data_IF_358909041147
#
_entry.id   IF_358909041147
#
_cell.length_a   1.000
_cell.length_b   1.000
_cell.length_c   1.000
_cell.angle_alpha   90.00
_cell.angle_beta   90.00
_cell.angle_gamma   90.00
#
_symmetry.space_group_name_H-M   'P 1'
#
loop_
_entity.id
_entity.type
_entity.pdbx_description
1 polymer ?
#
# COMPACT_ATOMS: atom_id res chain seq x y z
N UNK A 1 -0.04 0.28 8.87
CA UNK A 1 1.07 1.50 8.10
C UNK A 1 1.27 0.62 6.30
N UNK A 2 1.07 -0.22 6.01
CA UNK A 2 1.53 -1.14 5.11
C UNK A 2 0.70 -0.78 3.67
N UNK A 3 -0.39 -0.17 3.45
CA UNK A 3 -1.14 0.12 2.42
C UNK A 3 -0.43 1.10 1.76
N UNK A 4 0.08 1.94 2.42
CA UNK A 4 1.20 3.51 2.07
C UNK A 4 2.13 3.27 1.41
N UNK A 5 2.64 2.18 1.46
CA UNK A 5 3.91 1.91 0.84
C UNK A 5 3.17 1.46 -1.02
N UNK A 6 1.61 1.13 -1.17
CA UNK A 6 1.44 1.21 -2.42
C UNK A 6 0.38 2.10 -2.77
N UNK A 7 -0.44 2.82 -1.97
CA UNK A 7 -1.03 3.75 -2.64
C UNK A 7 -0.42 5.53 -2.20
N UNK A 8 1.05 5.12 -1.53
CA UNK A 8 1.84 6.61 -1.93
C UNK A 8 2.47 6.52 -3.04
N UNK A 9 3.09 7.18 -3.91
CA UNK A 9 4.14 7.15 -5.13
C UNK A 9 5.57 7.28 -4.47
N UNK A 10 6.17 6.20 -4.00
CA UNK A 10 7.56 7.19 -4.59
C UNK A 10 8.73 6.24 -4.34
N UNK A 11 9.69 6.38 -5.52
CA UNK A 11 10.68 5.80 -6.08
C UNK A 11 11.63 5.14 -5.12
N UNK A 12 11.52 6.25 -3.90
CA UNK A 12 12.40 5.71 -2.67
C UNK A 12 11.77 5.71 -1.55
N UNK A 13 11.05 3.97 -0.85
CA UNK A 13 10.42 3.79 0.19
C UNK A 13 11.25 4.00 1.56
N UNK A 14 11.07 4.82 2.56
CA UNK A 14 11.58 4.76 3.79
C UNK A 14 10.59 3.59 5.07
N UNK A 15 11.74 2.63 5.55
CA UNK A 15 11.01 2.04 6.60
C UNK A 15 11.60 3.03 7.75
N UNK A 16 10.59 3.74 8.70
CA UNK A 16 10.66 4.93 9.67
C UNK A 16 11.38 4.41 10.95
N UNK A 17 10.80 3.04 11.26
CA UNK A 17 10.88 2.28 13.01
C UNK A 17 12.16 1.96 13.04
N UNK A 18 12.66 1.71 14.05
CA UNK A 18 13.89 0.80 14.72
C UNK A 18 14.25 -0.58 14.21
N UNK A 19 15.04 -1.22 13.90
CA UNK A 19 15.15 -2.65 13.28
C UNK A 19 14.86 -3.71 14.27
N UNK A 20 14.86 -3.54 15.76
CA UNK A 20 13.92 -4.24 17.13
C UNK A 20 12.37 -4.05 16.88
N UNK A 21 11.73 -3.08 16.07
CA UNK A 21 10.56 -2.83 16.14
C UNK A 21 9.53 -3.89 14.92
N UNK A 22 10.22 -4.34 13.87
CA UNK A 22 10.07 -5.27 13.01
C UNK A 22 10.34 -6.94 12.75
N UNK A 23 11.03 -6.91 14.28
CA UNK A 23 11.08 -8.44 14.84
C UNK A 23 9.82 -9.74 15.18
N UNK A 24 9.70 -9.98 14.36
CA UNK A 24 8.45 -11.30 14.49
C UNK A 24 6.98 -10.63 14.01
N UNK A 25 7.18 -9.53 13.59
CA UNK A 25 6.17 -8.48 13.09
C UNK A 25 5.39 -9.11 12.03
N UNK A 26 4.03 -9.09 12.13
CA UNK A 26 3.20 -9.78 10.77
C UNK A 26 3.24 -8.55 10.04
N UNK A 27 3.53 -8.89 8.66
CA UNK A 27 3.29 -8.12 7.16
C UNK A 27 4.49 -7.49 6.89
N UNK A 28 5.88 -7.38 7.69
CA UNK A 28 7.06 -7.12 7.29
C UNK A 28 7.70 -7.88 5.90
N UNK A 29 7.26 -9.19 6.23
CA UNK A 29 7.93 -9.70 4.35
C UNK A 29 6.78 -9.49 3.77
N UNK A 30 5.44 -8.80 3.38
CA UNK A 30 5.20 -8.09 2.45
C UNK A 30 5.97 -6.71 1.96
N UNK A 31 6.83 -6.01 3.42
CA UNK A 31 6.88 -4.96 2.74
C UNK A 31 8.08 -5.35 2.04
N UNK A 32 9.23 -6.04 2.30
CA UNK A 32 9.89 -7.04 1.39
C UNK A 32 9.74 -6.83 0.09
N UNK A 33 8.43 -7.10 -0.20
CA UNK A 33 8.27 -7.33 -1.96
C UNK A 33 6.94 -6.58 -2.45
N UNK A 34 7.39 -5.57 -1.59
CA UNK A 34 7.19 -4.40 -2.65
C UNK A 34 7.74 -3.42 -3.52
N UNK A 35 7.85 -3.21 -5.04
CA UNK A 35 8.69 -3.02 -5.90
C UNK A 35 8.44 -1.22 -5.35
N UNK A 36 9.95 -0.40 -5.52
CA UNK A 36 10.20 0.67 -5.70
C UNK A 36 8.87 1.35 -6.86
N UNK A 37 9.28 0.93 -7.89
CA UNK A 37 8.67 1.59 -9.37
C UNK A 37 7.06 0.23 -10.05
N UNK A 38 6.35 1.47 -10.78
CA UNK A 38 5.73 0.60 -11.19
C UNK A 38 5.35 0.28 -12.13
N UNK A 39 4.50 -0.69 -13.33
CA UNK A 39 4.47 -0.25 -14.82
C UNK A 39 3.45 0.08 -15.48
N UNK A 40 2.54 -0.13 -14.04
CA UNK A 40 0.41 0.22 -14.23
C UNK A 40 0.34 0.39 -13.22
N UNK A 41 -0.81 1.30 -12.67
CA UNK A 41 -1.32 2.11 -11.80
C UNK A 41 -2.53 2.57 -11.88
N UNK A 42 -3.32 1.84 -10.97
CA UNK A 42 -5.11 2.24 -11.45
C UNK A 42 -5.86 2.09 -10.19
N UNK A 43 -6.46 3.66 -10.42
CA UNK A 43 -7.19 4.37 -9.21
C UNK A 43 -8.13 3.00 -9.01
N UNK A 44 -8.57 2.61 -8.12
CA UNK A 44 -9.90 1.26 -8.75
C UNK A 44 -10.94 2.56 -7.60
N UNK A 45 -11.19 3.42 -6.69
CA UNK A 45 -11.93 4.03 -5.95
C UNK A 45 -11.29 5.27 -5.06
N UNK A 46 -11.67 6.14 -5.28
CA UNK A 46 -11.13 7.70 -4.34
C UNK A 46 -12.01 8.71 -4.45
N UNK A 47 -12.23 8.75 -2.71
CA UNK A 47 -13.03 10.29 -2.14
C UNK A 47 -12.21 11.31 -1.65
N UNK A 48 -11.55 12.18 -2.04
CA UNK A 48 -10.47 13.04 -1.14
C UNK A 48 -11.42 13.44 0.43
N UNK A 49 -10.05 13.27 1.16
CA UNK A 49 -10.38 13.31 2.64
C UNK A 49 -11.32 12.74 3.19
N UNK A 50 -11.46 11.07 2.05
CA UNK A 50 -12.38 10.09 3.32
C UNK A 50 -11.62 8.68 2.66
N UNK A 51 -10.96 8.05 2.04
CA UNK A 51 -10.94 6.75 1.46
C UNK A 51 -9.80 6.50 0.04
N UNK A 52 -9.21 6.28 -0.16
CA UNK A 52 -8.52 5.80 -1.60
C UNK A 52 -7.78 4.44 -1.85
N UNK A 53 -8.40 3.16 -2.94
CA UNK A 53 -7.77 2.15 -3.16
C UNK A 53 -7.28 2.51 -4.48
N UNK A 54 -6.04 2.00 -4.70
CA UNK A 54 -4.70 2.05 -5.70
C UNK A 54 -4.91 0.62 -5.89
N UNK A 55 -4.87 -0.14 -7.23
CA UNK A 55 -3.84 -1.27 -7.64
C UNK A 55 -3.03 -0.98 -8.58
N UNK A 56 -1.80 -1.31 -8.18
CA UNK A 56 -0.77 -0.94 -8.87
C UNK A 56 0.08 -2.42 -9.37
N UNK A 57 0.50 -2.28 -10.37
CA UNK A 57 1.12 -3.46 -11.23
C UNK A 57 2.92 -3.24 -11.18
N UNK A 58 3.92 -4.80 -11.21
CA UNK A 58 5.13 -4.80 -11.71
C UNK A 58 4.88 -6.53 -11.91
N UNK A 59 5.35 -6.25 -13.47
CA UNK A 59 5.44 -7.70 -14.51
C UNK A 59 3.76 -8.18 -14.14
N UNK A 60 3.44 -9.34 -13.85
CA UNK A 60 2.47 -9.82 -13.42
C UNK A 60 2.23 -9.60 -12.09
N UNK A 61 2.23 -9.24 -11.13
CA UNK A 61 2.63 -9.50 -10.03
C UNK A 61 1.76 -7.91 -9.41
N UNK A 62 0.46 -8.24 -9.01
CA UNK A 62 -0.40 -6.68 -8.67
C UNK A 62 -0.84 -6.70 -7.14
N UNK A 63 -0.56 -5.42 -6.77
CA UNK A 63 -0.76 -4.90 -5.23
C UNK A 63 -1.53 -4.12 -4.87
N UNK A 64 -2.28 -3.93 -4.58
CA UNK A 64 -3.57 -3.23 -3.42
C UNK A 64 -3.79 -3.14 -2.87
N UNK A 65 -3.30 -1.79 -2.22
CA UNK A 65 -3.25 -0.71 -0.90
C UNK A 65 -4.83 0.04 -0.85
N UNK A 66 -5.52 0.20 0.47
CA UNK A 66 -6.77 0.61 0.50
C UNK A 66 -5.97 1.75 1.58
N UNK A 67 -6.40 3.05 2.08
CA UNK A 67 -6.36 4.09 3.22
C UNK A 67 -7.53 4.45 3.63
N UNK A 68 -8.18 4.89 4.42
CA UNK A 68 -9.37 5.51 5.13
C UNK A 68 -8.86 6.77 6.12
N UNK A 69 -10.07 7.62 6.04
CA UNK A 69 -9.78 8.55 7.36
C UNK A 69 -10.68 7.50 8.73
N UNK A 70 -10.58 8.43 9.58
CA UNK A 70 -11.33 7.79 10.71
C UNK A 70 -12.63 6.93 11.38
N UNK A 71 -12.90 7.01 9.60
CA UNK A 71 -14.37 6.15 9.85
C UNK A 71 -14.14 5.02 9.19
N UNK A 72 -13.96 3.52 9.43
CA UNK A 72 -13.92 2.05 8.68
C UNK A 72 -14.79 2.01 8.35
N UNK A 73 -14.36 1.57 7.10
CA UNK A 73 -15.37 1.02 5.50
C UNK A 73 -15.09 0.33 5.61
N UNK A 74 -16.30 -0.60 4.46
CA UNK A 74 -16.27 -2.28 3.84
C UNK A 74 -16.03 -2.08 2.25
N UNK A 75 -15.26 -2.31 1.41
CA UNK A 75 -15.22 -1.55 0.09
C UNK A 75 -14.92 -3.22 -0.46
N UNK A 76 -15.96 -3.25 -1.27
CA UNK A 76 -15.68 -4.67 -2.41
C UNK A 76 -15.15 -4.30 -3.69
N UNK A 77 -14.05 -4.83 -3.86
CA UNK A 77 -13.42 -4.75 -5.27
C UNK A 77 -14.14 -5.64 -5.97
N UNK A 78 -14.60 -4.94 -7.15
CA UNK A 78 -14.82 -6.32 -8.26
C UNK A 78 -13.79 -6.63 -8.99
#
# INVERSE_FOLDING_TARGET
MLAMYIVLESALGMICDAPEAYLGQPGFESLKRVPATWDETRVIVAVPGKYITIARRKGFDWYIGAITNSEGRNLTLI
#
